data_IF_516036340547
#
_entry.id   IF_516036340547
#
_cell.length_a   1.000
_cell.length_b   1.000
_cell.length_c   1.000
_cell.angle_alpha   90.00
_cell.angle_beta   90.00
_cell.angle_gamma   90.00
#
_symmetry.space_group_name_H-M   'P 1'
#
loop_
_entity.id
_entity.type
_entity.pdbx_description
1 polymer ?
#
# COMPACT_ATOMS: atom_id res chain seq x y z
N UNK A 1 15.26 -22.35 20.01
CA UNK A 1 14.91 -21.27 20.82
C UNK A 1 14.72 -19.85 19.87
N UNK A 2 13.79 -19.12 20.50
CA UNK A 2 13.49 -17.78 19.83
C UNK A 2 14.38 -16.95 20.06
N UNK A 3 15.01 -16.44 19.34
CA UNK A 3 15.78 -15.02 19.44
C UNK A 3 14.58 -13.93 20.31
N UNK A 4 15.04 -13.21 21.18
CA UNK A 4 14.65 -12.45 21.99
C UNK A 4 14.39 -10.86 21.07
N UNK A 5 13.38 -10.06 20.81
CA UNK A 5 13.38 -8.66 19.90
C UNK A 5 14.76 -8.16 20.34
N UNK A 6 15.00 -7.89 21.65
CA UNK A 6 16.16 -7.30 21.61
C UNK A 6 17.70 -7.34 21.85
N UNK A 7 17.52 -8.73 21.61
CA UNK A 7 18.91 -9.48 21.30
C UNK A 7 19.13 -9.52 20.04
N UNK A 8 17.93 -9.90 18.97
CA UNK A 8 18.14 -9.50 17.33
C UNK A 8 18.32 -7.49 17.21
N UNK A 9 17.34 -6.85 18.04
CA UNK A 9 18.16 -5.39 17.99
C UNK A 9 19.22 -5.31 18.04
N UNK A 10 20.09 -6.05 19.33
CA UNK A 10 21.16 -5.63 19.40
C UNK A 10 22.42 -6.06 18.09
N UNK A 11 21.72 -7.48 17.91
CA UNK A 11 23.00 -7.96 17.10
C UNK A 11 22.59 -7.05 15.62
N UNK A 12 22.00 -6.70 15.38
CA UNK A 12 21.67 -5.76 13.91
C UNK A 12 22.28 -4.55 14.29
N UNK A 13 22.21 -3.56 15.73
CA UNK A 13 22.76 -2.72 15.40
C UNK A 13 24.26 -2.54 16.00
N UNK A 14 24.80 -3.93 16.39
CA UNK A 14 26.24 -4.12 16.67
C UNK A 14 26.69 -4.23 15.09
N UNK A 15 26.35 -4.61 14.20
CA UNK A 15 26.92 -4.58 12.79
C UNK A 15 27.11 -3.00 12.01
N UNK A 16 26.66 -1.77 12.93
CA UNK A 16 26.30 -0.64 12.33
C UNK A 16 27.34 0.11 13.38
N UNK A 17 28.23 0.83 12.44
CA UNK A 17 29.12 1.46 13.05
C UNK A 17 29.15 2.51 13.66
N UNK A 18 29.90 2.50 14.83
CA UNK A 18 29.89 3.62 16.02
C UNK A 18 29.12 4.88 16.27
N UNK A 19 29.50 5.43 15.39
CA UNK A 19 29.14 6.75 15.05
C UNK A 19 28.00 7.02 14.48
N UNK A 20 27.31 5.98 14.17
CA UNK A 20 25.93 5.60 13.31
C UNK A 20 24.91 5.46 15.04
N UNK A 21 25.54 5.00 15.94
CA UNK A 21 24.50 4.69 17.08
C UNK A 21 24.84 6.01 17.96
N UNK A 22 26.04 6.49 17.67
CA UNK A 22 25.89 7.91 18.62
C UNK A 22 24.93 9.39 18.23
N UNK A 23 23.92 9.16 17.03
CA UNK A 23 23.53 9.96 16.09
C UNK A 23 22.10 9.70 16.55
N UNK A 24 21.40 8.52 16.99
CA UNK A 24 20.44 7.82 16.84
C UNK A 24 19.98 7.79 18.48
N UNK A 25 19.37 9.17 18.83
CA UNK A 25 18.34 9.08 19.92
C UNK A 25 17.11 8.03 19.45
N UNK A 26 17.06 7.17 20.49
CA UNK A 26 16.01 5.89 20.48
C UNK A 26 14.90 5.38 20.47
N UNK A 27 14.30 6.86 19.82
CA UNK A 27 13.02 7.06 18.77
C UNK A 27 12.78 8.05 17.60
N UNK A 28 13.97 8.17 16.76
CA UNK A 28 14.38 8.85 15.79
C UNK A 28 13.46 7.94 14.59
N UNK A 29 12.45 7.48 14.36
CA UNK A 29 11.65 6.75 13.42
C UNK A 29 12.21 7.49 11.80
N UNK A 30 12.13 8.65 11.74
CA UNK A 30 12.94 9.40 10.58
C UNK A 30 14.09 8.72 10.06
N UNK A 31 15.07 8.74 10.47
CA UNK A 31 16.45 8.34 11.08
C UNK A 31 16.60 7.04 10.86
N UNK A 32 15.42 5.82 11.29
CA UNK A 32 15.79 4.56 10.83
C UNK A 32 14.82 4.41 9.63
N UNK A 33 14.32 5.35 8.98
CA UNK A 33 13.50 5.15 8.10
C UNK A 33 14.36 5.39 6.82
N UNK A 34 15.43 6.24 6.59
CA UNK A 34 16.26 7.01 5.82
C UNK A 34 17.14 5.97 5.78
N UNK A 35 17.66 5.09 6.91
CA UNK A 35 18.77 4.36 6.72
C UNK A 35 18.19 2.97 6.01
N UNK A 36 16.99 2.53 6.61
CA UNK A 36 16.42 1.88 5.91
C UNK A 36 16.45 1.66 4.12
N UNK A 37 16.06 3.12 3.78
CA UNK A 37 16.23 3.74 2.42
C UNK A 37 17.99 3.20 2.04
N UNK A 38 18.74 4.15 2.95
CA UNK A 38 19.78 3.86 2.95
C UNK A 38 20.82 2.64 2.42
N UNK A 39 20.13 1.68 2.89
CA UNK A 39 21.24 0.30 2.60
C UNK A 39 20.18 -0.58 1.40
N UNK A 40 18.68 -0.21 1.08
CA UNK A 40 18.12 -0.14 -0.02
C UNK A 40 19.39 -0.01 -1.70
N UNK A 41 19.65 1.31 -1.43
CA UNK A 41 20.42 1.63 -2.47
C UNK A 41 22.05 0.98 -2.86
N UNK A 42 22.71 0.29 -1.91
CA UNK A 42 24.14 0.30 -1.56
C UNK A 42 23.82 -1.49 -2.48
N UNK A 43 23.26 -1.99 -2.63
CA UNK A 43 22.41 -3.36 -3.58
C UNK A 43 23.22 -5.21 -2.14
N UNK A 44 23.09 -5.48 -2.84
CA UNK A 44 23.69 -7.04 -2.32
C UNK A 44 22.94 -7.13 -0.81
N UNK A 45 22.98 -8.63 -0.75
CA UNK A 45 22.21 -9.69 0.62
C UNK A 45 22.49 -8.43 2.12
N UNK A 46 23.84 -8.67 2.31
CA UNK A 46 23.94 -7.81 3.78
C UNK A 46 23.01 -6.21 3.72
N UNK A 47 22.96 -5.53 2.41
CA UNK A 47 22.11 -4.18 2.76
C UNK A 47 20.92 -4.38 2.65
N UNK A 48 20.20 -5.68 2.04
CA UNK A 48 19.34 -5.87 1.78
C UNK A 48 18.54 -6.34 3.60
N UNK A 49 19.44 -7.08 4.46
CA UNK A 49 19.24 -7.63 5.42
C UNK A 49 18.95 -6.29 6.56
N UNK A 50 20.17 -5.33 6.64
CA UNK A 50 20.18 -4.31 7.22
C UNK A 50 18.71 -3.09 6.96
N UNK A 51 18.90 -3.01 5.41
CA UNK A 51 17.27 -2.28 5.34
C UNK A 51 16.40 -2.56 6.03
N UNK A 52 16.10 -4.23 6.06
CA UNK A 52 14.70 -4.97 6.88
C UNK A 52 14.45 -4.50 8.48
N UNK A 53 15.98 -4.46 8.29
CA UNK A 53 15.98 -4.17 10.15
C UNK A 53 15.62 -2.82 10.65
N UNK A 54 16.21 -1.92 9.39
CA UNK A 54 15.94 -0.50 10.14
C UNK A 54 14.73 -0.09 9.82
N UNK A 55 13.81 -0.83 8.79
CA UNK A 55 12.70 -0.89 8.63
C UNK A 55 11.73 -1.05 9.87
N UNK A 56 12.00 -2.26 10.34
CA UNK A 56 11.85 -3.29 11.16
C UNK A 56 11.60 -1.62 12.46
N UNK A 57 12.59 -1.04 12.95
CA UNK A 57 12.92 -0.19 13.81
C UNK A 57 12.02 1.16 13.79
N UNK A 58 11.92 1.55 12.21
CA UNK A 58 10.90 2.55 11.93
C UNK A 58 9.79 2.31 12.28
N UNK A 59 9.43 1.20 11.97
CA UNK A 59 7.62 0.53 12.14
C UNK A 59 7.57 0.11 13.48
N UNK A 60 8.11 0.41 14.44
CA UNK A 60 7.58 -0.33 15.67
C UNK A 60 7.43 0.73 16.39
N UNK A 61 8.05 2.18 16.06
CA UNK A 61 7.35 3.31 16.54
C UNK A 61 6.71 4.24 16.18
N UNK A 62 6.50 3.99 15.18
CA UNK A 62 4.97 4.77 14.29
C UNK A 62 4.25 4.02 13.14
N UNK A 63 3.14 2.99 13.48
CA UNK A 63 3.24 1.75 12.49
C UNK A 63 2.25 1.95 11.28
N UNK A 64 1.56 2.94 10.97
CA UNK A 64 0.69 2.69 10.29
C UNK A 64 1.38 3.54 9.25
N UNK A 65 1.61 4.86 9.40
CA UNK A 65 2.12 6.20 7.77
C UNK A 65 3.29 5.51 7.44
N UNK A 66 4.33 5.03 8.76
CA UNK A 66 5.70 4.69 8.55
C UNK A 66 5.48 3.18 7.63
N UNK A 67 4.94 2.25 7.84
CA UNK A 67 4.42 1.23 6.93
C UNK A 67 4.28 0.86 5.39
N UNK A 68 3.09 2.39 5.32
CA UNK A 68 2.87 2.34 3.97
C UNK A 68 4.42 3.11 3.25
N UNK A 69 5.21 4.34 4.09
CA UNK A 69 6.51 4.51 3.51
C UNK A 69 7.13 3.84 3.09
N UNK A 70 7.51 2.56 4.15
CA UNK A 70 8.22 1.78 4.13
C UNK A 70 7.77 1.22 2.63
N UNK A 71 6.75 0.41 2.52
CA UNK A 71 5.67 -0.62 0.99
C UNK A 71 6.55 0.26 -0.32
N UNK A 72 6.08 1.97 -0.11
CA UNK A 72 6.49 2.52 -1.02
C UNK A 72 7.92 2.24 -1.64
N UNK A 73 8.84 2.82 -0.34
CA UNK A 73 10.51 2.53 -0.58
C UNK A 73 10.74 1.02 -1.16
N UNK A 74 9.89 0.09 -0.91
CA UNK A 74 10.59 -1.66 -1.49
C UNK A 74 9.90 -1.47 -2.79
N UNK A 75 8.56 -0.69 -3.05
CA UNK A 75 7.94 -0.52 -4.34
C UNK A 75 8.74 0.17 -5.05
N UNK A 76 9.43 1.61 -5.06
CA UNK A 76 10.48 2.05 -5.85
C UNK A 76 11.97 1.17 -6.07
N UNK A 77 12.11 0.43 -5.59
CA UNK A 77 13.46 -0.04 -5.63
C UNK A 77 12.90 -1.85 -5.87
N UNK A 78 11.94 -1.98 -6.62
CA UNK A 78 11.32 -3.47 -7.81
C UNK A 78 11.04 -4.36 -6.59
N UNK A 79 11.47 -4.51 -4.90
CA UNK A 79 10.73 -5.32 -4.62
C UNK A 79 9.52 -5.44 -3.88
N UNK A 80 8.40 -5.95 -4.75
CA UNK A 80 7.35 -6.04 -4.67
C UNK A 80 6.33 -6.75 -3.32
N UNK A 81 7.45 -7.72 -3.41
CA UNK A 81 7.20 -9.12 -2.25
C UNK A 81 6.88 -8.26 -1.18
N UNK A 82 7.96 -7.64 -0.79
CA UNK A 82 8.15 -6.82 0.73
C UNK A 82 7.30 -5.29 1.32
N UNK A 83 7.00 -4.84 -0.20
CA UNK A 83 5.63 -3.70 -0.57
C UNK A 83 4.92 -4.76 -0.12
N UNK A 84 4.47 -5.11 -0.56
CA UNK A 84 3.00 -6.20 -0.80
C UNK A 84 2.83 -6.97 0.68
N UNK A 85 3.98 -7.20 1.81
CA UNK A 85 4.16 -7.43 2.91
C UNK A 85 3.56 -6.18 4.00
N UNK A 86 4.55 -4.62 3.97
CA UNK A 86 4.07 -3.94 4.68
C UNK A 86 2.98 -3.49 4.10
N UNK A 87 2.10 -3.33 2.91
CA UNK A 87 1.14 -2.94 2.76
C UNK A 87 0.03 -3.67 3.90
N UNK A 88 -0.29 -4.84 3.63
CA UNK A 88 -0.50 -5.95 4.71
C UNK A 88 -0.74 -5.62 5.76
N UNK A 89 0.18 -4.96 6.25
CA UNK A 89 0.73 -4.94 7.39
C UNK A 89 0.16 -3.81 8.14
N UNK A 90 0.10 -2.45 7.19
CA UNK A 90 -0.27 -1.36 7.47
C UNK A 90 -2.15 -1.13 7.56
N UNK A 91 -2.74 -2.24 6.47
CA UNK A 91 -3.78 -2.26 6.40
C UNK A 91 -4.72 -2.81 7.74
N UNK A 92 -3.90 -4.08 7.91
CA UNK A 92 -4.47 -5.19 9.35
C UNK A 92 -4.12 -4.14 11.01
N UNK A 93 -3.42 -3.16 10.83
CA UNK A 93 -3.11 -2.38 11.51
C UNK A 93 -4.09 -0.68 11.73
N UNK A 94 -4.06 -0.33 10.57
CA UNK A 94 -4.69 0.89 10.28
C UNK A 94 -6.40 0.27 10.58
N UNK A 95 -7.03 -0.45 10.12
CA UNK A 95 -8.28 -1.09 9.91
C UNK A 95 -8.51 -2.16 10.80
N UNK A 96 -7.75 -2.12 12.30
CA UNK A 96 -8.25 -3.31 12.81
C UNK A 96 -9.06 -2.91 13.66
N UNK A 97 -10.46 -3.90 13.14
CA UNK A 97 -11.49 -3.93 14.54
C UNK A 97 -12.07 -2.51 14.83
N UNK A 98 -12.31 -1.80 14.25
CA UNK A 98 -13.28 -0.41 15.44
C UNK A 98 -14.72 -1.15 15.24
N UNK A 99 -15.22 -0.96 15.95
CA UNK A 99 -16.34 -1.30 16.80
C UNK A 99 -17.38 -0.04 15.82
N UNK A 100 -18.34 -0.48 15.22
CA UNK A 100 -19.05 0.38 14.28
C UNK A 100 -18.20 1.07 13.09
N UNK A 101 -17.07 0.51 12.30
CA UNK A 101 -16.25 1.24 11.23
C UNK A 101 -16.37 0.34 10.23
N UNK A 102 -15.40 0.82 9.38
CA UNK A 102 -14.91 0.16 7.94
C UNK A 102 -14.03 -0.89 8.22
N UNK A 103 -14.46 -2.31 7.61
CA UNK A 103 -13.26 -3.48 7.98
C UNK A 103 -12.71 -2.62 6.60
N UNK A 104 -11.53 -3.67 6.62
CA UNK A 104 -10.49 -3.71 5.34
C UNK A 104 -9.87 -4.78 5.20
N UNK A 105 -9.73 -5.78 4.65
CA UNK A 105 -9.17 -7.15 4.20
C UNK A 105 -7.83 -6.37 3.78
N UNK A 106 -6.73 -7.23 4.57
CA UNK A 106 -5.43 -7.16 4.47
C UNK A 106 -4.92 -7.49 3.17
N UNK A 107 -5.44 -8.07 2.39
CA UNK A 107 -5.31 -8.25 0.43
C UNK A 107 -5.35 -6.96 0.01
N UNK A 108 -6.75 -6.14 0.44
CA UNK A 108 -7.42 -5.44 -0.62
C UNK A 108 -5.93 -5.02 -0.95
N UNK A 109 -6.20 -4.75 -2.56
CA UNK A 109 -4.87 -4.02 -3.47
C UNK A 109 -3.79 -4.58 -3.12
N UNK A 110 -3.18 -5.78 -2.81
CA UNK A 110 -2.11 -7.08 -2.95
C UNK A 110 -1.90 -6.43 -4.43
N UNK A 111 -0.32 -6.61 -4.42
CA UNK A 111 0.58 -6.79 -5.68
C UNK A 111 0.47 -7.98 -6.14
N UNK A 112 0.25 -7.83 -7.28
CA UNK A 112 0.03 -9.19 -7.89
C UNK A 112 1.53 -9.47 -8.48
N UNK A 113 2.92 -10.58 -8.50
CA UNK A 113 3.81 -10.78 -8.27
C UNK A 113 4.08 -12.06 -9.37
N UNK A 114 4.90 -11.62 -10.58
CA UNK A 114 5.30 -12.45 -11.03
C UNK A 114 6.35 -14.20 -10.48
N UNK A 115 6.59 -14.94 -11.33
CA UNK A 115 6.93 -16.21 -11.01
C UNK A 115 9.24 -15.62 -11.13
N UNK A 116 9.19 -14.06 -11.50
CA UNK A 116 10.47 -13.72 -11.56
C UNK A 116 10.22 -12.40 -10.48
N UNK A 117 9.35 -12.13 -9.81
CA UNK A 117 9.21 -11.56 -8.91
C UNK A 117 9.21 -9.83 -8.93
N UNK A 118 8.56 -9.79 -10.30
CA UNK A 118 8.23 -8.37 -11.00
C UNK A 118 6.86 -8.27 -10.78
N UNK A 119 6.29 -7.08 -10.28
CA UNK A 119 4.83 -6.57 -10.48
C UNK A 119 4.33 -6.55 -12.15
N UNK A 120 3.48 -7.62 -12.38
CA UNK A 120 2.84 -7.53 -13.55
C UNK A 120 1.02 -7.05 -13.40
N UNK A 121 0.81 -6.53 -14.65
CA UNK A 121 -0.14 -5.51 -14.85
C UNK A 121 -1.52 -6.27 -14.05
N UNK A 122 -1.93 -5.17 -13.21
CA UNK A 122 -2.75 -4.97 -12.06
C UNK A 122 -4.23 -4.23 -12.24
N UNK A 123 -5.00 -5.05 -12.57
CA UNK A 123 -6.68 -4.93 -12.41
C UNK A 123 -6.96 -4.62 -11.02
N UNK A 124 -6.19 -3.66 -10.59
CA UNK A 124 -6.98 -3.58 -8.92
C UNK A 124 -8.44 -3.33 -9.03
N UNK A 125 -8.94 -4.28 -8.18
CA UNK A 125 -10.56 -3.94 -7.89
C UNK A 125 -10.87 -4.04 -6.33
N UNK A 126 -11.66 -3.79 -6.32
CA UNK A 126 -12.39 -3.79 -4.43
C UNK A 126 -14.02 -4.42 -4.46
N UNK A 127 -13.93 -4.60 -3.45
CA UNK A 127 -15.81 -5.20 -3.16
C UNK A 127 -15.89 -4.63 -1.89
N UNK A 128 -17.24 -4.02 -2.23
CA UNK A 128 -18.00 -3.73 -0.71
C UNK A 128 -18.78 -4.64 0.02
N UNK A 129 -18.50 -5.10 1.09
CA UNK A 129 -19.68 -6.24 1.14
C UNK A 129 -20.60 -5.41 2.30
N UNK A 130 -21.66 -5.20 2.66
CA UNK A 130 -22.44 -4.80 3.41
C UNK A 130 -23.89 -5.23 3.33
N UNK A 131 -24.91 -4.92 4.46
CA UNK A 131 -26.48 -5.39 4.31
C UNK A 131 -26.90 -4.89 3.48
N UNK A 132 -26.68 -3.51 2.83
CA UNK A 132 -27.61 -2.29 2.01
C UNK A 132 -26.74 -1.92 0.73
N UNK A 133 -26.66 -3.09 -0.60
CA UNK A 133 -26.31 -2.87 -1.90
C UNK A 133 -26.13 -1.70 -2.49
N UNK A 134 -27.44 -1.49 -2.31
CA UNK A 134 -27.53 -0.16 -2.73
C UNK A 134 -26.82 1.75 -2.83
N UNK A 135 -26.80 1.33 -0.91
CA UNK A 135 -26.10 2.47 -0.49
C UNK A 135 -24.58 2.02 -0.75
N UNK A 136 -23.98 0.84 -0.76
CA UNK A 136 -22.70 0.27 -0.98
C UNK A 136 -22.41 0.81 -2.30
N UNK A 137 -23.34 0.71 -3.42
CA UNK A 137 -23.36 1.20 -4.95
C UNK A 137 -22.66 2.26 -4.99
N UNK A 138 -24.04 3.52 -3.61
CA UNK A 138 -23.62 5.00 -3.89
C UNK A 138 -22.49 5.04 -3.07
N UNK A 139 -21.74 4.91 -2.05
CA UNK A 139 -20.64 4.98 -1.69
C UNK A 139 -19.54 4.54 -2.90
N UNK A 140 -19.31 4.04 -3.50
CA UNK A 140 -18.61 3.31 -4.92
C UNK A 140 -18.37 4.20 -5.95
N UNK A 141 -19.49 4.19 -5.93
CA UNK A 141 -19.89 5.90 -7.37
C UNK A 141 -19.13 6.77 -6.82
N UNK A 142 -19.23 7.82 -5.46
CA UNK A 142 -18.59 8.60 -5.04
C UNK A 142 -17.36 8.13 -4.91
N UNK A 143 -16.64 7.43 -4.26
CA UNK A 143 -15.66 7.26 -4.15
C UNK A 143 -14.90 6.71 -5.47
N UNK A 144 -15.34 6.24 -6.78
CA UNK A 144 -14.99 5.98 -8.04
C UNK A 144 -14.51 7.72 -8.39
N UNK A 145 -15.04 8.69 -8.64
CA UNK A 145 -14.88 9.68 -8.79
C UNK A 145 -13.61 10.48 -8.27
N UNK A 146 -13.60 10.19 -7.18
CA UNK A 146 -12.18 11.06 -5.96
C UNK A 146 -11.20 9.61 -6.66
N UNK A 147 -11.48 8.65 -7.15
CA UNK A 147 -10.35 7.80 -7.27
C UNK A 147 -9.48 8.39 -8.72
N UNK A 148 -10.06 8.71 -9.45
CA UNK A 148 -9.91 9.47 -10.57
C UNK A 148 -8.64 10.70 -10.47
N UNK A 149 -8.16 11.39 -8.88
CA UNK A 149 -7.68 12.28 -8.74
C UNK A 149 -6.21 11.92 -7.57
N UNK A 150 -6.16 10.85 -7.42
CA UNK A 150 -5.18 10.23 -6.67
C UNK A 150 -4.47 9.98 -7.39
N UNK A 151 -3.00 10.77 -7.10
CA UNK A 151 -1.58 10.47 -7.90
C UNK A 151 -1.09 9.72 -6.97
N UNK A 152 0.14 9.28 -7.63
CA UNK A 152 0.81 8.33 -7.36
C UNK A 152 1.75 8.38 -5.69
N UNK A 153 2.15 9.52 -5.30
CA UNK A 153 2.50 10.07 -4.40
C UNK A 153 1.45 10.12 -3.40
N UNK A 154 0.05 9.54 -3.08
CA UNK A 154 -0.93 9.81 -2.57
C UNK A 154 -1.70 10.77 -2.19
N UNK A 155 -1.84 11.84 -3.12
CA UNK A 155 -2.63 12.76 -2.71
C UNK A 155 -3.89 12.76 -3.61
N UNK A 156 -4.87 13.51 -3.28
CA UNK A 156 -5.82 13.62 -3.44
C UNK A 156 -5.92 14.94 -4.20
N UNK A 157 -6.20 15.52 -5.44
CA UNK A 157 -6.37 16.23 -6.48
C UNK A 157 -7.63 17.16 -5.92
N UNK A 158 -7.88 17.78 -5.60
CA UNK A 158 -9.22 18.57 -5.41
C UNK A 158 -10.17 18.76 -7.02
N UNK A 159 -10.95 18.94 -6.99
CA UNK A 159 -12.56 19.07 -8.16
C UNK A 159 -11.39 19.69 -9.35
N UNK A 160 -11.52 18.81 -10.56
CA UNK A 160 -10.48 19.99 -11.61
C UNK A 160 -9.14 19.48 -11.79
N UNK A 161 -8.66 18.84 -10.40
CA UNK A 161 -7.38 18.70 -10.24
C UNK A 161 -6.86 17.41 -11.76
N UNK A 162 -6.86 17.39 -13.14
CA UNK A 162 -6.60 16.20 -13.49
C UNK A 162 -5.05 16.09 -13.74
N UNK A 163 -4.61 15.40 -13.29
CA UNK A 163 -3.32 14.71 -13.84
C UNK A 163 -2.41 14.66 -14.84
N UNK A 164 -1.95 15.37 -15.43
CA UNK A 164 -2.02 15.19 -16.97
C UNK A 164 -0.56 14.37 -17.05
N UNK A 165 -0.36 13.35 -16.49
CA UNK A 165 1.35 12.10 -16.73
C UNK A 165 2.16 12.77 -15.73
N UNK A 166 3.78 11.84 -15.94
CA UNK A 166 4.25 12.21 -14.90
C UNK A 166 4.46 11.30 -13.87
N UNK A 167 5.16 12.18 -12.22
CA UNK A 167 5.02 12.05 -11.07
C UNK A 167 3.66 12.20 -10.71
N UNK A 168 2.08 12.61 -11.37
CA UNK A 168 1.17 12.78 -10.86
C UNK A 168 0.54 11.80 -11.55
N UNK A 169 0.88 10.78 -11.93
CA UNK A 169 -0.46 9.80 -12.11
C UNK A 169 -1.00 9.23 -11.55
N UNK A 170 -2.79 9.48 -12.29
CA UNK A 170 -3.78 8.79 -11.70
C UNK A 170 -4.29 7.70 -12.15
N UNK A 171 -5.17 7.21 -11.79
CA UNK A 171 -5.32 5.37 -12.53
C UNK A 171 -6.09 6.10 -13.25
N UNK A 172 -5.44 5.61 -14.75
CA UNK A 172 -5.61 5.42 -16.28
C UNK A 172 -7.58 5.43 -16.22
N UNK A 173 -7.66 4.61 -15.80
CA UNK A 173 -9.45 3.97 -15.86
C UNK A 173 -9.80 3.67 -14.59
N UNK A 174 -10.90 4.23 -14.26
CA UNK A 174 -12.01 3.97 -12.90
C UNK A 174 -13.29 3.44 -13.36
N UNK A 175 -13.94 2.09 -13.16
CA UNK A 175 -14.77 1.57 -13.34
C UNK A 175 -16.32 2.24 -13.24
N UNK A 176 -17.53 2.35 -13.33
CA UNK A 176 -18.24 2.17 -12.31
C UNK A 176 -18.46 0.96 -11.36
N UNK A 177 -19.26 1.01 -10.86
CA UNK A 177 -19.81 0.07 -9.89
C UNK A 177 -20.46 -1.06 -10.48
N UNK A 178 -20.14 -2.29 -10.32
CA UNK A 178 -20.44 -3.02 -11.12
C UNK A 178 -21.24 -4.45 -10.02
N UNK A 179 -22.48 -5.07 -9.94
CA UNK A 179 -23.31 -5.86 -8.92
C UNK A 179 -22.22 -7.13 -9.22
N UNK A 180 -22.16 -8.19 -7.63
CA UNK A 180 -21.49 -9.38 -7.16
C UNK A 180 -21.97 -9.97 -6.47
N UNK A 181 -21.73 -10.78 -6.67
CA UNK A 181 -22.78 -12.28 -5.57
C UNK A 181 -22.58 -11.75 -3.69
N UNK A 182 -21.45 -10.69 -3.11
CA UNK A 182 -21.54 -10.46 -1.85
C UNK A 182 -21.50 -8.73 -1.83
N UNK A 183 -22.12 -8.26 -2.76
CA UNK A 183 -21.52 -6.68 -2.52
C UNK A 183 -21.49 -6.18 -3.91
N UNK A 184 -21.59 -4.78 -4.05
CA UNK A 184 -20.76 -4.15 -5.46
C UNK A 184 -19.58 -4.01 -4.87
N UNK A 185 -18.91 -3.94 -7.04
CA UNK A 185 -17.44 -4.07 -7.24
C UNK A 185 -16.84 -2.77 -7.99
N UNK A 186 -15.83 -2.74 -7.60
CA UNK A 186 -15.57 -1.48 -8.20
C UNK A 186 -13.87 -2.04 -9.27
N UNK A 187 -13.00 -1.46 -10.02
CA UNK A 187 -12.13 -1.73 -11.41
C UNK A 187 -11.27 -0.78 -10.99
N UNK A 188 -10.09 -0.22 -11.01
CA UNK A 188 -9.11 0.74 -11.53
C UNK A 188 -7.79 0.28 -12.11
N UNK A 189 -7.68 0.41 -13.81
CA UNK A 189 -6.58 0.45 -14.27
C UNK A 189 -5.56 2.05 -13.74
N UNK A 190 -4.37 0.83 -13.05
CA UNK A 190 -3.38 2.14 -12.69
C UNK A 190 -2.07 1.89 -13.47
N UNK A 191 -2.56 1.74 -14.99
CA UNK A 191 -1.18 1.29 -15.48
C UNK A 191 -0.13 0.04 -15.21
N UNK A 192 1.03 0.25 -15.18
CA UNK A 192 1.98 -0.87 -14.61
C UNK A 192 1.58 -1.43 -13.38
N UNK A 193 0.95 -0.13 -12.50
CA UNK A 193 1.39 -0.10 -10.81
C UNK A 193 0.63 0.91 -9.98
N UNK A 194 -0.35 0.12 -9.01
CA UNK A 194 -0.51 0.90 -7.96
C UNK A 194 0.25 1.32 -6.50
N UNK A 195 0.76 2.01 -6.75
CA UNK A 195 1.93 2.53 -5.87
C UNK A 195 1.18 2.48 -4.07
N UNK A 196 1.97 2.26 -3.44
CA UNK A 196 1.58 1.79 -1.96
C UNK A 196 0.38 3.07 -1.34
N UNK A 197 1.27 4.69 -1.92
CA UNK A 197 0.53 5.59 -1.25
C UNK A 197 -0.65 6.09 -2.28
N UNK A 198 -0.68 5.48 -3.05
CA UNK A 198 -2.23 5.89 -3.96
C UNK A 198 -2.97 4.90 -3.43
N UNK A 199 -2.56 3.49 -2.84
CA UNK A 199 -3.58 2.40 -2.44
C UNK A 199 -3.84 2.91 -0.98
N UNK A 200 -3.03 3.72 -0.52
CA UNK A 200 -3.16 3.76 1.40
C UNK A 200 -4.66 5.21 0.80
N UNK A 201 -4.90 5.83 0.21
CA UNK A 201 -5.17 7.36 -0.02
C UNK A 201 -6.83 6.38 -0.41
N UNK A 202 -6.63 5.82 -1.59
CA UNK A 202 -8.11 5.21 -1.91
C UNK A 202 -8.65 4.40 -1.21
N UNK A 203 -7.85 3.68 -0.65
CA UNK A 203 -8.50 2.87 1.05
C UNK A 203 -9.12 3.90 1.62
N UNK A 204 -8.81 5.01 1.97
CA UNK A 204 -9.25 6.20 2.73
C UNK A 204 -10.38 6.75 1.95
N UNK A 205 -10.55 7.06 1.04
CA UNK A 205 -11.50 7.41 0.18
C UNK A 205 -12.79 6.44 0.16
N UNK A 206 -12.41 5.25 -0.22
CA UNK A 206 -13.39 4.29 0.05
C UNK A 206 -14.40 4.16 1.69
N UNK A 207 -13.38 4.41 2.44
CA UNK A 207 -14.01 4.00 3.61
C UNK A 207 -14.61 5.24 4.58
N UNK A 208 -13.91 6.25 3.97
CA UNK A 208 -14.98 7.86 4.06
C UNK A 208 -16.38 7.52 3.37
N UNK A 209 -16.24 7.43 2.00
CA UNK A 209 -17.53 7.32 1.57
C UNK A 209 -18.67 5.84 1.77
N UNK A 210 -18.04 5.10 1.89
CA UNK A 210 -18.69 3.91 3.30
C UNK A 210 -19.92 4.69 4.67
N UNK A 211 -18.84 5.26 4.92
CA UNK A 211 -19.24 6.06 6.49
C UNK A 211 -20.24 7.14 5.88
N UNK A 212 -20.38 7.74 4.93
CA UNK A 212 -20.73 9.17 4.81
C UNK A 212 -22.18 8.07 4.04
N UNK A 213 -22.31 6.95 3.60
CA UNK A 213 -23.16 6.11 3.48
C UNK A 213 -24.39 5.65 4.34
N UNK A 214 -23.43 5.89 5.49
CA UNK A 214 -24.27 4.64 7.05
C UNK A 214 -23.87 3.16 7.13
N UNK A 215 -22.85 2.86 6.40
CA UNK A 215 -22.84 1.56 6.19
C UNK A 215 -21.76 1.03 7.27
N UNK A 216 -22.17 1.15 8.88
CA UNK A 216 -21.46 0.89 9.84
C UNK A 216 -21.51 -0.59 9.64
N UNK A 217 -20.01 -1.06 9.87
CA UNK A 217 -19.50 -2.60 9.90
C UNK A 217 -19.69 -3.83 8.08
N UNK A 218 -19.64 -2.38 7.55
CA UNK A 218 -19.38 -2.95 6.19
C UNK A 218 -17.76 -3.26 5.55
N UNK A 219 -16.94 -4.02 4.77
CA UNK A 219 -15.87 -4.54 4.58
C UNK A 219 -15.83 -4.37 3.37
N UNK A 220 -14.09 -3.77 2.92
CA UNK A 220 -13.53 -3.70 2.06
C UNK A 220 -13.04 -4.96 1.83
N UNK A 221 -13.27 -5.48 0.55
CA UNK A 221 -12.87 -6.59 0.28
C UNK A 221 -11.47 -6.60 -1.24
N UNK A 222 -10.85 -7.52 -1.51
CA UNK A 222 -10.35 -7.65 -3.16
C UNK A 222 -11.33 -7.89 -3.76
N UNK A 223 -11.23 -7.49 -5.27
CA UNK A 223 -12.80 -7.95 -5.88
C UNK A 223 -12.39 -9.46 -6.35
N UNK A 224 -13.87 -9.94 -6.32
CA UNK A 224 -13.64 -11.52 -6.86
C UNK A 224 -12.99 -11.86 -8.17
N UNK A 225 -12.09 -12.65 -8.35
CA UNK A 225 -11.53 -13.34 -9.57
C UNK A 225 -10.65 -11.98 -10.09
N UNK A 226 -10.23 -11.19 -9.25
CA UNK A 226 -9.03 -10.63 -9.60
C UNK A 226 -7.49 -11.18 -10.03
N UNK A 227 -7.86 -11.75 -10.94
CA UNK A 227 -6.38 -12.93 -11.30
C UNK A 227 -5.19 -11.98 -11.97
N UNK A 228 -4.38 -12.49 -11.88
CA UNK A 228 -3.14 -12.48 -12.71
C UNK A 228 -3.28 -12.37 -14.24
N UNK A 229 -3.42 -11.20 -14.92
CA UNK A 229 -3.55 -11.43 -16.54
C UNK A 229 -2.56 -11.75 -16.78
N UNK A 230 -3.07 -13.33 -16.94
CA UNK A 230 -2.46 -13.65 -17.88
C UNK A 230 -1.17 -13.58 -19.31
N UNK A 231 -0.61 -13.14 -19.87
CA UNK A 231 -0.59 -12.60 -21.24
C UNK A 231 -0.14 -11.05 -21.65
N UNK A 232 -0.18 -10.21 -20.50
CA UNK A 232 0.42 -9.08 -20.53
C UNK A 232 1.83 -8.70 -20.97
N UNK A 233 2.39 -8.57 -21.58
CA UNK A 233 3.98 -8.69 -22.07
C UNK A 233 4.17 -7.18 -21.16
N UNK A 234 4.76 -7.27 -19.98
CA UNK A 234 5.59 -6.02 -19.36
C UNK A 234 5.95 -5.32 -20.26
N UNK A 235 5.21 -4.01 -20.54
CA UNK A 235 5.70 -2.54 -21.13
C UNK A 235 6.98 -2.01 -20.73
N UNK A 236 8.06 -2.73 -20.83
CA UNK A 236 9.32 -1.88 -19.76
C UNK A 236 9.40 -0.21 -20.10
N UNK A 237 8.46 0.65 -19.41
CA UNK A 237 8.43 1.75 -19.65
C UNK A 237 9.85 1.95 -18.77
N UNK A 238 10.92 2.52 -19.19
CA UNK A 238 12.03 2.75 -18.19
C UNK A 238 11.95 3.93 -17.41
N UNK A 239 11.30 3.72 -16.11
CA UNK A 239 11.50 4.30 -15.02
C UNK A 239 13.17 5.01 -14.76
N UNK A 240 13.39 6.07 -15.26
CA UNK A 240 14.14 6.83 -15.86
C UNK A 240 15.35 6.85 -13.98
N UNK A 241 16.64 6.49 -14.40
CA UNK A 241 17.31 6.11 -13.12
C UNK A 241 17.77 8.11 -12.97
#
# INVERSE_FOLDING_TARGET
MSESVDERRERLTGQVPEWYRAVMEPHDVETAFILGSYHMLQRGWVHASLARAWFAVAAENAPVDMAWRIADEYCRWGDPRQANKWMRYAIATEYRMRPGGVAVDPGTYALVIDHRGSAVGQDFGVQVVSADDDRATAALTAAALRFATVTADGRELGAGGNGTGGRDATPTSVSGPDPAPDGPTLSCDCGDLLVPLMARTMIGILAEEIRAAGLDGAEIRPRPGSRIRDGATPTLAHVGR
#
